data_IF_263593647288
#
_entry.id   IF_263593647288
#
_cell.length_a   1.000
_cell.length_b   1.000
_cell.length_c   1.000
_cell.angle_alpha   90.00
_cell.angle_beta   90.00
_cell.angle_gamma   90.00
#
_symmetry.space_group_name_H-M   'P 1'
#
loop_
_entity.id
_entity.type
_entity.pdbx_description
1 polymer ?
#
# COMPACT_ATOMS: atom_id res chain seq x y z
N UNK A 1 13.50 -20.49 17.47
CA UNK A 1 12.51 -20.24 17.00
C UNK A 1 12.12 -18.86 16.16
N UNK A 2 11.69 -18.02 16.93
CA UNK A 2 11.18 -17.04 16.33
C UNK A 2 12.65 -15.77 15.64
N UNK A 3 13.65 -16.01 15.94
CA UNK A 3 14.34 -15.43 15.13
C UNK A 3 14.99 -16.30 13.62
N UNK A 4 14.05 -17.09 13.15
CA UNK A 4 14.47 -17.78 12.13
C UNK A 4 13.11 -17.01 10.92
N UNK A 5 12.04 -16.76 11.28
CA UNK A 5 11.32 -15.92 10.95
C UNK A 5 11.18 -14.40 10.21
N UNK A 6 11.95 -14.94 8.86
CA UNK A 6 12.07 -13.45 7.82
C UNK A 6 11.21 -13.51 7.05
N UNK A 7 10.06 -12.63 6.52
CA UNK A 7 9.59 -12.50 6.20
C UNK A 7 9.82 -12.49 4.25
N UNK A 8 9.69 -13.03 3.45
CA UNK A 8 9.88 -12.67 2.10
C UNK A 8 9.49 -11.31 1.23
N UNK A 9 10.50 -11.06 0.49
CA UNK A 9 10.15 -9.72 -0.17
C UNK A 9 8.86 -9.82 -1.14
N UNK A 10 7.98 -9.31 -1.46
CA UNK A 10 6.65 -10.23 -1.63
C UNK A 10 5.96 -10.80 -1.51
N UNK A 11 6.09 -11.63 -0.02
CA UNK A 11 5.39 -12.24 0.53
C UNK A 11 4.08 -11.12 1.07
N UNK A 12 3.04 -11.54 0.53
CA UNK A 12 1.82 -10.83 1.34
C UNK A 12 1.77 -10.94 3.35
N UNK A 13 1.54 -9.95 3.34
CA UNK A 13 2.05 -9.12 5.40
C UNK A 13 0.79 -9.98 5.79
N UNK A 14 -0.58 -10.32 5.47
CA UNK A 14 -1.43 -11.07 6.10
C UNK A 14 -0.84 -13.16 6.52
N UNK A 15 -0.07 -13.50 5.25
CA UNK A 15 0.44 -14.79 5.77
C UNK A 15 1.37 -14.58 6.28
N UNK A 16 2.32 -13.64 6.47
CA UNK A 16 3.41 -13.90 7.69
C UNK A 16 3.20 -13.88 9.04
N UNK A 17 2.27 -12.80 9.29
CA UNK A 17 1.13 -12.61 10.73
C UNK A 17 0.68 -13.52 10.68
N UNK A 18 0.04 -14.71 9.84
CA UNK A 18 -0.46 -15.86 10.85
C UNK A 18 0.95 -16.96 10.86
N UNK A 19 1.86 -16.72 10.49
CA UNK A 19 3.04 -17.89 10.41
C UNK A 19 3.57 -17.14 11.59
N UNK A 20 3.43 -15.96 12.28
CA UNK A 20 3.95 -15.15 13.50
C UNK A 20 3.25 -15.92 14.88
N UNK A 21 1.64 -15.54 14.43
CA UNK A 21 1.07 -15.81 15.83
C UNK A 21 0.83 -17.08 15.94
N UNK A 22 1.29 -18.12 15.00
CA UNK A 22 1.24 -20.12 15.25
C UNK A 22 2.58 -19.49 16.20
N UNK A 23 3.50 -19.27 15.86
CA UNK A 23 4.74 -19.15 16.64
C UNK A 23 4.47 -18.78 18.05
N UNK A 24 4.19 -17.89 17.93
CA UNK A 24 3.61 -17.17 19.66
C UNK A 24 2.79 -17.99 20.23
N UNK A 25 1.78 -18.94 19.94
CA UNK A 25 1.04 -19.69 20.12
C UNK A 25 1.77 -21.15 20.83
N UNK A 26 3.14 -21.64 20.17
CA UNK A 26 3.53 -22.64 19.98
C UNK A 26 4.65 -22.15 21.36
N UNK A 27 4.93 -21.11 21.20
CA UNK A 27 6.05 -20.72 22.36
C UNK A 27 5.15 -20.63 23.53
N UNK A 28 3.89 -20.22 23.67
CA UNK A 28 3.06 -20.36 25.04
C UNK A 28 2.34 -21.41 25.63
N UNK A 29 2.60 -22.40 24.27
CA UNK A 29 2.10 -23.63 24.50
C UNK A 29 3.13 -24.28 25.67
N UNK A 30 4.63 -24.26 25.20
CA UNK A 30 5.68 -24.28 25.83
C UNK A 30 6.12 -23.82 27.17
N UNK A 31 5.58 -22.82 27.36
CA UNK A 31 5.35 -22.06 28.82
C UNK A 31 6.48 -20.82 28.60
N UNK A 32 6.57 -20.30 27.70
CA UNK A 32 7.40 -18.86 27.26
C UNK A 32 6.27 -17.89 27.54
N UNK A 33 6.34 -16.92 28.32
CA UNK A 33 5.64 -15.81 28.58
C UNK A 33 6.32 -14.54 27.41
N UNK A 34 5.78 -14.39 26.75
CA UNK A 34 6.26 -13.23 26.20
C UNK A 34 5.28 -11.97 25.82
N UNK A 35 6.09 -10.92 26.50
CA UNK A 35 5.31 -9.09 26.61
C UNK A 35 4.84 -9.34 25.16
N UNK A 36 3.63 -8.24 25.28
CA UNK A 36 2.82 -7.51 23.99
C UNK A 36 4.10 -6.84 23.39
N UNK A 37 5.07 -6.12 24.23
CA UNK A 37 6.36 -5.33 23.57
C UNK A 37 7.47 -5.84 22.77
N UNK A 38 7.27 -7.43 23.40
CA UNK A 38 8.52 -8.55 22.79
C UNK A 38 8.22 -8.70 21.62
N UNK A 39 6.69 -9.05 21.43
CA UNK A 39 5.64 -9.73 20.31
C UNK A 39 5.55 -8.53 19.16
N UNK A 40 5.87 -7.44 19.54
CA UNK A 40 5.36 -5.90 18.39
C UNK A 40 7.28 -6.23 18.21
N UNK A 41 8.32 -6.16 19.19
CA UNK A 41 9.22 -5.77 18.24
C UNK A 41 10.17 -6.89 17.83
N UNK A 42 9.90 -8.31 18.13
CA UNK A 42 9.96 -9.42 17.06
C UNK A 42 9.39 -9.46 15.84
N UNK A 43 7.89 -8.83 15.71
CA UNK A 43 7.24 -9.06 14.19
C UNK A 43 8.22 -7.82 13.61
N UNK A 44 8.17 -6.73 14.21
CA UNK A 44 9.35 -5.70 13.40
C UNK A 44 9.98 -6.43 13.00
N UNK A 45 11.27 -7.03 13.78
CA UNK A 45 12.66 -7.46 13.20
C UNK A 45 11.92 -8.51 12.30
N UNK A 46 11.33 -8.99 12.69
CA UNK A 46 11.14 -10.40 11.20
C UNK A 46 10.55 -9.88 9.64
N UNK A 47 10.59 -8.43 9.27
CA UNK A 47 9.80 -7.72 8.64
C UNK A 47 11.10 -7.72 7.39
N UNK A 48 10.91 -7.71 5.82
CA UNK A 48 12.00 -7.79 4.56
C UNK A 48 12.51 -6.11 4.44
N UNK A 49 13.27 -5.99 3.87
CA UNK A 49 13.94 -4.53 4.64
C UNK A 49 13.11 -3.58 3.73
N UNK A 50 12.77 -4.06 2.30
CA UNK A 50 11.66 -2.91 2.06
C UNK A 50 10.39 -2.57 3.42
N UNK A 51 10.23 -2.61 4.48
CA UNK A 51 9.46 -2.00 5.39
C UNK A 51 10.28 -1.29 6.14
N UNK A 52 11.52 -1.47 6.16
CA UNK A 52 12.91 -0.56 7.33
C UNK A 52 12.17 0.63 7.77
N UNK A 53 11.50 1.54 6.25
CA UNK A 53 11.23 3.01 6.62
C UNK A 53 10.16 3.05 7.70
N UNK A 54 8.52 1.98 7.66
CA UNK A 54 7.69 1.92 8.32
C UNK A 54 7.78 1.30 9.94
N UNK A 55 8.64 0.96 9.98
CA UNK A 55 9.56 -0.10 11.32
C UNK A 55 10.44 1.28 12.22
N UNK A 56 10.85 1.67 11.82
CA UNK A 56 11.94 2.77 11.90
C UNK A 56 10.87 3.63 12.63
N UNK A 57 9.68 4.16 12.56
CA UNK A 57 8.64 5.24 12.32
C UNK A 57 7.79 4.34 13.50
N UNK A 58 7.47 2.84 13.70
CA UNK A 58 6.99 2.41 14.57
C UNK A 58 7.53 1.78 15.93
N UNK A 59 8.88 2.19 15.90
CA UNK A 59 9.75 1.43 16.80
C UNK A 59 9.94 2.65 17.93
N UNK A 60 9.88 4.24 17.35
CA UNK A 60 9.78 5.06 17.58
C UNK A 60 8.37 5.80 18.62
N UNK A 61 7.41 4.71 18.40
CA UNK A 61 5.61 5.15 19.43
C UNK A 61 6.04 4.58 20.32
N UNK A 62 5.69 5.20 21.40
CA UNK A 62 6.05 4.88 22.80
C UNK A 62 4.40 3.77 23.26
N UNK A 63 3.49 4.02 23.08
CA UNK A 63 2.33 3.15 23.28
C UNK A 63 1.81 2.27 21.49
N UNK A 64 2.70 1.13 21.17
CA UNK A 64 2.95 0.66 20.39
C UNK A 64 2.16 -1.00 20.76
N UNK A 65 0.92 -1.25 20.34
CA UNK A 65 0.39 -2.67 20.64
C UNK A 65 0.35 -3.34 19.21
N UNK A 66 0.02 -4.63 19.49
CA UNK A 66 0.37 -5.46 18.10
C UNK A 66 -0.69 -5.78 17.35
N UNK A 67 -1.63 -5.33 17.81
CA UNK A 67 -3.17 -4.68 17.10
C UNK A 67 -2.75 -3.14 16.08
N UNK A 68 -2.07 -2.22 16.63
CA UNK A 68 -1.88 -1.24 16.06
C UNK A 68 -0.71 -1.29 14.80
N UNK A 69 0.49 -2.24 14.96
CA UNK A 69 1.27 -2.96 14.58
C UNK A 69 1.35 -3.09 13.33
N UNK A 70 0.40 -4.24 13.23
CA UNK A 70 -0.53 -5.01 12.42
C UNK A 70 -0.76 -3.96 11.55
N UNK A 71 -2.12 -3.24 11.97
CA UNK A 71 -2.81 -2.37 10.76
C UNK A 71 -1.95 -1.13 10.09
N UNK A 72 -0.72 -0.97 10.71
CA UNK A 72 0.10 -0.38 10.24
C UNK A 72 0.59 -0.38 9.10
N UNK A 73 1.32 -1.91 9.15
CA UNK A 73 1.73 -2.09 8.60
C UNK A 73 1.01 -3.14 7.01
N UNK A 74 -0.02 -3.65 6.90
CA UNK A 74 -1.09 -3.44 6.21
C UNK A 74 -1.67 -2.32 5.22
N UNK A 75 -2.26 -1.51 5.66
CA UNK A 75 -1.88 -0.17 5.35
C UNK A 75 -1.09 0.50 4.60
N UNK A 76 0.45 0.32 5.06
CA UNK A 76 1.66 0.52 3.93
C UNK A 76 1.80 -0.52 2.75
N UNK A 77 1.19 -2.23 2.94
CA UNK A 77 1.13 -2.59 1.88
C UNK A 77 1.09 -2.32 0.89
N UNK A 78 -1.05 -2.26 0.89
CA UNK A 78 -2.04 -1.79 0.70
C UNK A 78 -1.15 -0.06 -0.59
N UNK A 79 -0.46 1.15 0.30
CA UNK A 79 -0.17 1.97 0.00
C UNK A 79 1.01 1.82 -1.25
N UNK A 80 2.03 0.66 -0.78
CA UNK A 80 2.38 0.39 -1.93
C UNK A 80 2.49 -0.73 -3.39
N UNK A 81 1.24 -0.89 -3.15
CA UNK A 81 0.78 -1.73 -3.89
C UNK A 81 0.16 -0.80 -4.87
N UNK A 82 -0.46 0.16 -4.72
CA UNK A 82 -1.13 1.38 -4.99
C UNK A 82 0.10 2.24 -6.38
N UNK A 83 1.26 2.65 -5.33
CA UNK A 83 1.97 2.74 -5.87
C UNK A 83 3.02 2.47 -6.92
N UNK A 84 2.90 1.17 -7.42
CA UNK A 84 3.41 0.44 -7.97
C UNK A 84 2.61 0.22 -9.27
N UNK A 85 1.36 0.33 -9.25
CA UNK A 85 0.40 0.69 -10.42
C UNK A 85 0.15 2.21 -11.15
N UNK A 86 0.65 3.04 -10.70
CA UNK A 86 1.00 4.41 -11.09
C UNK A 86 1.81 4.38 -11.68
N UNK A 87 2.72 3.82 -12.61
CA UNK A 87 3.30 3.62 -13.57
C UNK A 87 2.66 4.21 -14.86
N UNK A 88 1.80 5.13 -15.34
CA UNK A 88 1.62 5.62 -16.85
C UNK A 88 2.97 5.98 -17.27
N UNK A 89 3.32 5.30 -18.39
CA UNK A 89 4.20 6.13 -19.55
C UNK A 89 4.09 7.19 -20.14
N UNK A 90 3.93 8.43 -19.20
CA UNK A 90 3.40 9.58 -19.75
C UNK A 90 4.22 11.16 -19.30
N UNK A 91 5.19 10.80 -19.68
CA UNK A 91 5.97 12.28 -20.25
C UNK A 91 4.96 13.14 -20.78
N UNK A 92 5.00 14.15 -20.19
CA UNK A 92 3.97 15.25 -20.17
C UNK A 92 2.45 15.75 -20.15
N UNK A 93 2.69 16.38 -18.91
CA UNK A 93 1.22 17.20 -18.70
C UNK A 93 1.31 18.29 -17.50
N UNK A 94 2.44 18.90 -17.90
CA UNK A 94 2.97 20.29 -16.77
C UNK A 94 3.21 21.24 -18.23
N UNK A 95 2.85 20.85 -19.41
CA UNK A 95 3.06 22.39 -20.55
C UNK A 95 1.34 22.53 -21.32
N UNK A 96 1.06 23.82 -20.40
CA UNK A 96 -0.02 24.33 -21.05
C UNK A 96 -0.40 24.37 -22.21
N UNK A 97 -1.09 23.21 -23.19
CA UNK A 97 -1.29 24.32 -24.54
C UNK A 97 -2.19 24.87 -24.84
N UNK A 98 -2.23 26.00 -26.04
CA UNK A 98 -3.29 27.47 -25.74
C UNK A 98 -4.03 26.32 -26.51
N UNK A 99 -5.66 26.20 -25.95
CA UNK A 99 -6.92 26.35 -27.47
C UNK A 99 -7.09 27.22 -28.61
N UNK A 100 -6.70 27.04 -29.84
CA UNK A 100 -7.23 27.54 -30.94
C UNK A 100 -9.01 27.30 -31.22
N UNK A 101 -9.48 27.97 -31.11
CA UNK A 101 -10.94 28.40 -31.62
C UNK A 101 -11.09 28.11 -33.16
N UNK A 102 -11.64 27.40 -33.90
CA UNK A 102 -11.79 27.37 -35.01
C UNK A 102 -12.90 26.41 -35.40
N UNK A 103 -13.85 27.56 -35.18
CA UNK A 103 -15.36 27.22 -36.36
C UNK A 103 -16.07 26.82 -37.54
N UNK A 104 -15.60 25.72 -37.97
CA UNK A 104 -15.93 25.05 -39.21
C UNK A 104 -17.63 25.10 -39.40
N UNK A 105 -18.28 25.97 -40.34
CA UNK A 105 -19.12 25.55 -41.08
C UNK A 105 -20.39 24.61 -40.78
N UNK A 106 -21.98 25.47 -40.74
CA UNK A 106 -22.80 24.61 -40.60
C UNK A 106 -23.43 24.49 -42.10
N UNK A 107 -23.24 23.13 -42.56
CA UNK A 107 -24.01 23.55 -43.91
C UNK A 107 -25.08 22.40 -43.78
N UNK A 108 -26.30 22.38 -43.15
CA UNK A 108 -27.19 21.57 -43.60
C UNK A 108 -28.61 22.18 -44.95
N UNK A 109 -28.69 21.20 -45.75
CA UNK A 109 -29.67 22.34 -47.07
C UNK A 109 -30.71 21.94 -46.18
N UNK A 110 -31.49 22.59 -46.60
CA UNK A 110 -33.05 22.34 -47.07
C UNK A 110 -33.41 23.84 -48.28
N UNK A 111 -33.63 23.56 -49.25
CA UNK A 111 -34.13 24.56 -50.27
C UNK A 111 -35.53 23.40 -50.79
N UNK A 112 -36.64 24.10 -50.51
CA UNK A 112 -37.52 24.15 -51.33
C UNK A 112 -39.05 24.72 -51.01
N UNK A 113 -39.94 25.79 -51.33
CA UNK A 113 -40.56 26.38 -51.42
C UNK A 113 -41.69 27.29 -50.69
N UNK A 114 -42.16 28.23 -50.39
CA UNK A 114 -42.88 29.05 -51.25
C UNK A 114 -42.86 30.34 -51.52
N UNK A 115 -42.72 31.08 -52.24
CA UNK A 115 -43.64 32.32 -52.61
C UNK A 115 -44.63 32.08 -53.60
N UNK A 116 -45.61 32.54 -52.67
CA UNK A 116 -46.53 33.25 -53.96
C UNK A 116 -47.69 33.66 -52.78
#
# INVERSE_FOLDING_TARGET
KLNKMKGEEGQPLDVHFAAFDLVVMDLRAAGAAMTETEQVTHLLMSLPRSYEHIVTVLLAMEELTLRKAKARLLNEEVRRSEMNEEEPTGRAAFLGAPKKVHGKMLALQRARTQGL
#
